data_IF_119285722220
#
_entry.id   IF_119285722220
#
_cell.length_a   1.000
_cell.length_b   1.000
_cell.length_c   1.000
_cell.angle_alpha   90.00
_cell.angle_beta   90.00
_cell.angle_gamma   90.00
#
_symmetry.space_group_name_H-M   'P 1'
#
loop_
_entity.id
_entity.type
_entity.pdbx_description
1 polymer ?
#
# COMPACT_ATOMS: atom_id res chain seq x y z
N UNK A 1 4.59 -11.55 -21.32
CA UNK A 1 5.78 -10.56 -21.44
C UNK A 1 6.86 -11.08 -21.29
N UNK A 2 7.98 -10.91 -21.85
CA UNK A 2 9.25 -11.28 -21.60
C UNK A 2 9.94 -10.30 -20.69
N UNK A 3 10.88 -10.08 -19.67
CA UNK A 3 11.47 -9.13 -19.22
C UNK A 3 11.87 -8.04 -19.99
N UNK A 4 11.93 -8.03 -21.12
CA UNK A 4 12.85 -7.00 -21.89
C UNK A 4 11.31 -6.28 -22.34
N UNK A 5 10.34 -6.53 -21.94
CA UNK A 5 9.40 -6.07 -23.21
C UNK A 5 8.51 -5.01 -21.65
N UNK A 6 9.26 -4.86 -20.43
CA UNK A 6 8.64 -3.96 -19.03
C UNK A 6 9.17 -2.83 -19.81
N UNK A 7 8.30 -1.49 -19.13
CA UNK A 7 8.88 -0.21 -19.08
C UNK A 7 9.25 0.20 -17.59
N UNK A 8 10.30 0.87 -17.23
CA UNK A 8 11.12 1.07 -16.13
C UNK A 8 10.56 1.36 -14.85
N UNK A 9 9.22 1.88 -14.67
CA UNK A 9 8.55 1.86 -14.08
C UNK A 9 8.20 0.60 -13.58
N UNK A 10 7.76 -0.30 -14.12
CA UNK A 10 7.12 -1.70 -13.97
C UNK A 10 8.24 -2.33 -13.81
N UNK A 11 9.74 -2.41 -14.16
CA UNK A 11 10.47 -3.32 -14.10
C UNK A 11 10.86 -3.05 -12.72
N UNK A 12 10.74 -1.75 -11.79
CA UNK A 12 11.07 -1.61 -10.65
C UNK A 12 10.38 -1.81 -9.55
N UNK A 13 9.16 -2.73 -10.02
CA UNK A 13 8.53 -3.56 -8.86
C UNK A 13 8.20 -4.92 -9.40
N UNK A 14 8.83 -5.34 -10.46
CA UNK A 14 7.98 -6.57 -11.64
C UNK A 14 9.05 -7.60 -10.27
N UNK A 15 9.76 -7.89 -9.31
CA UNK A 15 9.94 -8.90 -8.40
C UNK A 15 9.13 -9.53 -7.85
N UNK A 16 8.32 -8.11 -6.78
CA UNK A 16 7.09 -8.57 -6.23
C UNK A 16 5.78 -8.82 -7.15
N UNK A 17 5.46 -7.47 -7.71
CA UNK A 17 4.20 -8.10 -8.31
C UNK A 17 3.79 -9.54 -9.09
N UNK A 18 5.19 -9.82 -9.91
CA UNK A 18 4.93 -10.91 -9.87
C UNK A 18 4.73 -12.20 -9.08
N UNK A 19 5.91 -11.95 -8.22
CA UNK A 19 5.37 -13.13 -7.06
C UNK A 19 4.05 -12.99 -6.10
N UNK A 20 3.81 -11.87 -6.01
CA UNK A 20 1.53 -11.54 -6.04
C UNK A 20 0.81 -12.52 -6.85
N UNK A 21 1.18 -11.84 -8.49
CA UNK A 21 0.58 -12.64 -9.53
C UNK A 21 0.47 -14.28 -9.04
N UNK A 22 1.78 -14.69 -9.16
CA UNK A 22 2.04 -16.12 -9.06
C UNK A 22 1.42 -16.73 -7.94
N UNK A 23 1.69 -16.03 -6.51
CA UNK A 23 0.56 -16.82 -5.45
C UNK A 23 -0.87 -16.31 -5.45
N UNK A 24 -1.46 -15.46 -5.98
CA UNK A 24 -2.59 -15.03 -6.50
C UNK A 24 -3.19 -16.07 -7.72
N UNK A 25 -2.52 -16.26 -8.22
CA UNK A 25 -3.00 -17.11 -9.63
C UNK A 25 -3.31 -18.99 -8.67
N UNK A 26 -2.03 -19.40 -8.06
CA UNK A 26 -1.76 -20.35 -7.11
C UNK A 26 -3.09 -20.63 -5.98
N UNK A 27 -3.60 -19.39 -5.52
CA UNK A 27 -5.22 -19.19 -4.92
C UNK A 27 -5.71 -19.61 -5.97
N UNK A 28 -6.00 -19.10 -6.85
CA UNK A 28 -7.72 -19.29 -7.55
C UNK A 28 -7.79 -20.67 -8.36
N UNK A 29 -6.23 -21.08 -8.73
CA UNK A 29 -6.61 -22.60 -9.11
C UNK A 29 -6.90 -23.81 -7.53
N UNK A 30 -6.26 -23.43 -5.87
CA UNK A 30 -6.99 -23.69 -5.24
C UNK A 30 -8.67 -24.02 -4.97
N UNK A 31 -9.06 -22.81 -4.86
CA UNK A 31 -10.30 -22.67 -4.99
C UNK A 31 -11.61 -23.87 -4.66
N UNK A 32 -12.19 -24.00 -3.97
CA UNK A 32 -13.28 -25.18 -4.08
C UNK A 32 -14.49 -24.74 -4.53
N UNK A 33 -14.43 -24.90 -6.53
CA UNK A 33 -15.73 -24.54 -7.05
C UNK A 33 -16.96 -24.73 -6.63
N UNK A 34 -17.22 -25.66 -5.53
CA UNK A 34 -17.71 -26.34 -4.89
C UNK A 34 -18.62 -26.14 -3.42
N UNK A 35 -18.05 -25.39 -2.59
CA UNK A 35 -18.26 -25.28 -1.11
C UNK A 35 -17.71 -23.56 -1.32
N UNK A 36 -17.13 -23.00 -1.80
CA UNK A 36 -16.15 -21.77 -2.03
C UNK A 36 -15.12 -22.04 -0.64
N UNK A 37 -14.56 -21.17 -0.91
CA UNK A 37 -12.84 -20.95 -0.12
C UNK A 37 -12.05 -22.00 -0.45
N UNK A 38 -11.16 -22.47 0.28
CA UNK A 38 -10.42 -23.37 0.11
C UNK A 38 -10.74 -24.70 0.50
N UNK A 39 -10.78 -26.05 -0.04
CA UNK A 39 -11.27 -27.46 0.32
C UNK A 39 -10.42 -27.64 1.98
N UNK A 40 -9.09 -27.29 2.06
CA UNK A 40 -8.64 -27.73 3.40
C UNK A 40 -9.16 -26.89 4.77
N UNK A 41 -10.34 -25.51 4.36
CA UNK A 41 -10.44 -24.75 4.99
C UNK A 41 -12.03 -25.56 5.82
N UNK A 42 -12.42 -26.71 5.31
CA UNK A 42 -13.99 -27.25 5.75
C UNK A 42 -13.74 -27.55 6.82
N UNK A 43 -14.91 -27.13 7.35
CA UNK A 43 -15.11 -27.28 8.76
C UNK A 43 -14.87 -26.67 10.10
N UNK A 44 -13.70 -25.20 9.48
CA UNK A 44 -13.56 -23.99 10.47
C UNK A 44 -14.41 -23.14 10.29
N UNK A 45 -15.19 -23.15 9.24
CA UNK A 45 -16.58 -22.16 9.78
C UNK A 45 -17.46 -22.37 8.56
N UNK A 46 -18.87 -21.55 8.25
CA UNK A 46 -19.93 -21.76 7.47
C UNK A 46 -19.06 -21.04 5.71
N UNK A 47 -19.73 -21.71 4.99
CA UNK A 47 -19.03 -22.09 3.54
C UNK A 47 -19.15 -20.66 3.16
N UNK A 48 -20.56 -19.67 3.17
CA UNK A 48 -20.08 -18.52 2.66
C UNK A 48 -19.53 -17.36 3.46
N UNK A 49 -19.24 -17.74 4.57
CA UNK A 49 -18.26 -16.90 5.38
C UNK A 49 -16.62 -16.90 4.81
N UNK A 50 -16.25 -18.55 4.56
CA UNK A 50 -14.92 -18.87 4.04
C UNK A 50 -14.67 -18.47 2.31
N UNK A 51 -16.01 -18.52 1.68
CA UNK A 51 -15.97 -17.79 0.46
C UNK A 51 -15.55 -16.24 0.09
N UNK A 52 -16.30 -15.11 1.38
CA UNK A 52 -16.14 -14.02 1.57
C UNK A 52 -14.57 -13.84 2.09
N UNK A 53 -14.30 -14.75 2.62
CA UNK A 53 -12.48 -14.51 3.42
C UNK A 53 -11.38 -14.77 2.10
N UNK A 54 -11.91 -16.18 1.13
CA UNK A 54 -10.90 -16.37 0.36
C UNK A 54 -11.03 -15.30 -0.85
N UNK A 55 -12.39 -15.13 -1.49
CA UNK A 55 -12.38 -13.94 -2.30
C UNK A 55 -11.98 -12.68 -2.20
N UNK A 56 -11.84 -12.03 -0.80
CA UNK A 56 -11.31 -10.76 -0.18
C UNK A 56 -9.95 -11.07 -0.17
N UNK A 57 -9.01 -12.18 0.23
CA UNK A 57 -7.42 -12.59 0.29
C UNK A 57 -7.32 -12.11 -1.32
N UNK A 58 -7.85 -13.00 -2.18
CA UNK A 58 -7.54 -12.93 -3.74
C UNK A 58 -7.67 -11.16 -4.42
N UNK A 59 -8.36 -10.72 -3.78
CA UNK A 59 -8.81 -9.31 -3.88
C UNK A 59 -7.68 -8.39 -3.45
N UNK A 60 -7.57 -8.80 -2.10
CA UNK A 60 -6.15 -8.19 -1.30
C UNK A 60 -4.64 -8.35 -2.44
N UNK A 61 -4.58 -9.67 -2.60
CA UNK A 61 -3.23 -9.88 -3.10
C UNK A 61 -3.39 -8.89 -4.84
N UNK A 62 -4.19 -8.87 -5.67
CA UNK A 62 -4.56 -8.47 -6.39
C UNK A 62 -4.23 -6.59 -6.82
N UNK A 63 -4.68 -6.27 -5.75
CA UNK A 63 -5.03 -4.94 -5.11
C UNK A 63 -3.41 -4.88 -4.89
N UNK A 64 -2.84 -5.57 -3.97
CA UNK A 64 -1.76 -5.23 -3.90
C UNK A 64 -0.77 -5.23 -4.89
N UNK A 65 -0.79 -6.18 -5.63
CA UNK A 65 0.29 -5.80 -7.12
C UNK A 65 -0.42 -4.36 -7.79
N UNK A 66 -1.74 -4.55 -8.15
CA UNK A 66 -1.98 -3.26 -8.64
C UNK A 66 -1.70 -2.06 -8.12
N UNK A 67 -1.62 -1.58 -6.82
CA UNK A 67 -1.65 -0.05 -6.03
C UNK A 67 -0.13 0.07 -6.25
N UNK A 68 0.75 -1.26 -5.86
CA UNK A 68 2.28 -0.94 -6.25
C UNK A 68 2.75 -0.74 -7.47
N UNK A 69 2.16 -1.08 -8.83
CA UNK A 69 2.36 -0.71 -9.90
C UNK A 69 2.07 0.78 -9.86
N UNK A 70 0.93 1.23 -9.73
CA UNK A 70 0.07 2.20 -9.63
C UNK A 70 1.19 3.29 -8.67
N UNK A 71 1.72 3.21 -7.90
CA UNK A 71 2.57 3.30 -7.40
C UNK A 71 3.98 3.90 -8.18
N UNK A 72 4.71 3.25 -9.16
CA UNK A 72 5.96 3.21 -9.21
C UNK A 72 5.34 3.96 -10.64
N UNK A 73 4.69 3.61 -11.28
CA UNK A 73 3.67 4.86 -12.39
C UNK A 73 3.54 6.14 -11.72
N UNK A 74 2.94 6.21 -11.38
CA UNK A 74 3.03 7.73 -10.18
C UNK A 74 4.31 8.42 -10.37
N UNK A 75 5.38 7.78 -9.83
CA UNK A 75 6.50 7.98 -9.01
C UNK A 75 7.47 8.19 -10.69
N UNK A 76 7.05 7.68 -11.86
CA UNK A 76 7.70 7.55 -13.13
C UNK A 76 7.24 9.31 -13.83
N UNK A 77 5.59 9.19 -13.52
CA UNK A 77 4.74 10.63 -13.80
C UNK A 77 5.44 11.65 -13.59
N UNK A 78 5.88 11.53 -12.09
CA UNK A 78 6.38 12.78 -11.71
C UNK A 78 7.69 13.08 -11.80
N UNK A 79 8.63 12.12 -12.27
CA UNK A 79 10.17 12.08 -12.80
C UNK A 79 9.72 12.94 -14.20
N UNK A 80 9.09 12.08 -15.04
CA UNK A 80 8.56 13.11 -16.35
C UNK A 80 8.59 15.01 -16.35
N UNK A 81 7.42 14.72 -15.23
CA UNK A 81 7.21 16.06 -15.07
C UNK A 81 7.89 16.80 -14.74
N UNK A 82 8.66 16.56 -13.41
CA UNK A 82 10.26 17.20 -12.95
C UNK A 82 11.13 17.71 -14.21
N UNK A 83 11.37 16.71 -15.23
CA UNK A 83 12.15 17.11 -16.18
C UNK A 83 12.04 17.49 -17.24
N UNK A 84 10.56 17.83 -17.27
CA UNK A 84 10.19 18.87 -18.24
C UNK A 84 10.13 20.46 -17.59
N UNK A 85 9.58 20.71 -15.83
CA UNK A 85 10.05 21.39 -15.39
C UNK A 85 11.55 21.94 -15.62
N UNK A 86 12.46 21.23 -15.41
CA UNK A 86 14.07 22.02 -15.80
C UNK A 86 14.04 21.89 -17.00
N UNK A 87 13.69 21.30 -18.32
CA UNK A 87 13.89 22.08 -19.72
C UNK A 87 12.93 23.66 -19.23
N UNK A 88 11.72 23.78 -18.80
CA UNK A 88 11.09 25.04 -18.96
C UNK A 88 12.43 25.99 -17.73
N UNK A 89 12.58 25.89 -17.02
CA UNK A 89 13.34 26.24 -16.15
C UNK A 89 14.43 26.82 -16.88
N UNK A 90 15.52 25.85 -17.52
CA UNK A 90 16.68 26.09 -17.97
C UNK A 90 16.26 27.19 -19.28
N UNK A 91 15.56 27.01 -20.21
CA UNK A 91 15.05 27.94 -21.13
C UNK A 91 15.02 29.38 -20.49
N UNK A 92 14.33 29.77 -19.47
CA UNK A 92 13.94 30.58 -18.72
C UNK A 92 15.03 31.26 -18.37
N UNK A 93 16.13 30.59 -17.34
CA UNK A 93 17.13 31.17 -17.09
C UNK A 93 17.71 31.78 -18.05
N UNK A 94 18.00 30.75 -19.10
CA UNK A 94 18.66 31.47 -20.48
C UNK A 94 18.16 32.59 -20.84
N UNK A 95 17.50 32.34 -21.26
CA UNK A 95 16.47 33.64 -21.93
C UNK A 95 16.49 34.95 -20.88
N UNK A 96 16.78 34.70 -19.11
CA UNK A 96 16.80 36.10 -18.53
C UNK A 96 18.16 36.60 -18.62
N UNK A 97 19.08 35.72 -18.89
CA UNK A 97 20.92 35.47 -18.80
C UNK A 97 21.18 36.70 -20.20
N UNK A 98 20.27 36.02 -21.31
CA UNK A 98 20.84 36.96 -22.36
C UNK A 98 19.79 38.20 -22.82
N UNK A 99 19.06 38.50 -21.71
CA UNK A 99 18.30 40.03 -21.52
C UNK A 99 19.04 41.16 -21.24
N UNK A 100 19.93 40.47 -19.75
CA UNK A 100 20.43 41.32 -19.26
C UNK A 100 19.56 41.80 -18.58
N UNK A 101 18.46 41.64 -17.96
CA UNK A 101 17.69 42.12 -16.83
C UNK A 101 18.44 41.28 -15.51
N UNK A 102 18.65 42.41 -14.68
CA UNK A 102 18.57 42.01 -13.11
C UNK A 102 17.59 41.50 -12.20
N UNK A 103 16.19 41.94 -12.82
CA UNK A 103 14.93 42.09 -11.88
C UNK A 103 14.74 40.64 -12.26
N UNK A 104 14.37 40.00 -11.08
CA UNK A 104 13.76 38.49 -10.82
C UNK A 104 12.52 38.52 -11.18
N UNK A 105 11.41 39.81 -11.01
CA UNK A 105 10.26 39.40 -11.42
C UNK A 105 10.14 38.97 -12.87
N UNK A 106 10.70 39.51 -14.21
CA UNK A 106 11.24 39.47 -15.49
C UNK A 106 11.99 37.71 -15.47
N UNK A 107 12.42 37.01 -14.42
CA UNK A 107 12.48 36.02 -14.83
C UNK A 107 11.67 34.83 -14.03
N UNK A 108 10.78 35.10 -12.98
CA UNK A 108 9.44 34.73 -12.52
C UNK A 108 8.30 34.93 -13.83
N UNK A 109 8.26 35.66 -13.91
CA UNK A 109 7.19 35.97 -15.39
C UNK A 109 7.37 34.75 -16.14
N UNK A 110 8.49 34.88 -17.19
CA UNK A 110 8.72 33.82 -18.23
C UNK A 110 9.01 32.90 -17.66
N UNK A 111 9.19 31.91 -16.33
CA UNK A 111 8.78 30.91 -15.88
C UNK A 111 7.29 30.65 -15.22
N UNK A 112 6.57 31.27 -15.32
CA UNK A 112 4.74 31.65 -14.48
C UNK A 112 4.08 31.67 -15.28
N UNK A 113 4.15 32.31 -16.87
CA UNK A 113 3.15 32.69 -17.43
C UNK A 113 3.23 31.83 -18.97
N UNK A 114 3.79 30.73 -18.45
CA UNK A 114 3.45 29.78 -19.92
C UNK A 114 2.18 29.13 -19.83
N UNK A 115 1.04 28.93 -20.56
CA UNK A 115 -0.55 28.37 -20.75
C UNK A 115 0.01 27.09 -20.02
N UNK A 116 1.02 26.07 -19.92
CA UNK A 116 0.83 24.68 -19.37
C UNK A 116 1.65 25.10 -18.02
N UNK A 117 2.34 26.05 -17.28
CA UNK A 117 2.86 25.63 -16.29
C UNK A 117 2.19 25.54 -15.18
N UNK A 118 1.00 25.88 -15.04
CA UNK A 118 -0.32 25.60 -14.27
C UNK A 118 -0.76 24.14 -14.04
N UNK A 119 -0.60 23.44 -15.32
CA UNK A 119 -1.40 22.07 -15.47
C UNK A 119 0.36 21.02 -15.10
N UNK A 120 1.31 21.78 -15.58
CA UNK A 120 2.84 20.91 -14.71
C UNK A 120 2.59 20.79 -13.61
N UNK A 121 2.64 21.90 -13.28
CA UNK A 121 2.63 22.04 -11.10
C UNK A 121 1.68 21.47 -11.15
N UNK A 122 0.71 21.15 -11.12
CA UNK A 122 -0.80 20.07 -10.26
C UNK A 122 -0.14 18.97 -10.93
N UNK A 123 0.29 18.72 -12.32
CA UNK A 123 1.02 16.88 -12.19
C UNK A 123 2.12 16.67 -11.46
N UNK A 124 2.72 17.25 -11.34
CA UNK A 124 4.34 17.06 -10.44
C UNK A 124 3.48 16.92 -8.85
N UNK A 125 2.81 17.74 -8.54
CA UNK A 125 1.89 17.45 -7.35
C UNK A 125 1.33 16.58 -7.03
N UNK A 126 0.50 16.01 -7.87
CA UNK A 126 -1.22 15.31 -8.02
C UNK A 126 0.10 13.65 -8.01
N UNK A 127 1.31 13.43 -8.77
CA UNK A 127 1.27 12.57 -9.23
C UNK A 127 2.40 12.16 -7.83
N UNK A 128 3.18 13.05 -7.24
CA UNK A 128 3.60 12.89 -5.96
C UNK A 128 2.45 12.06 -4.96
N UNK A 129 1.06 12.96 -4.29
CA UNK A 129 0.69 12.24 -3.62
C UNK A 129 -0.39 11.20 -4.14
N UNK A 130 -0.63 10.74 -5.24
CA UNK A 130 -0.66 9.87 -5.60
C UNK A 130 -0.29 8.60 -5.43
N UNK A 131 1.26 8.82 -5.59
CA UNK A 131 2.53 7.44 -5.55
C UNK A 131 2.60 7.39 -3.71
N UNK A 132 2.30 8.10 -2.91
CA UNK A 132 2.53 8.20 -1.44
C UNK A 132 1.35 7.14 -0.98
N UNK A 133 -0.01 7.52 -1.41
CA UNK A 133 -1.56 7.24 -1.58
C UNK A 133 -1.60 5.70 -1.74
N UNK A 134 -0.67 5.14 -3.24
CA UNK A 134 -1.07 4.02 -3.90
C UNK A 134 -0.24 2.89 -2.94
N UNK A 135 1.24 3.56 -2.55
CA UNK A 135 1.98 2.92 -1.75
C UNK A 135 1.39 2.11 0.45
N UNK A 136 0.52 3.34 0.53
CA UNK A 136 -0.23 3.37 1.60
C UNK A 136 -1.11 2.16 1.57
N UNK A 137 -2.04 1.94 0.52
CA UNK A 137 -3.28 1.17 -0.20
C UNK A 137 -2.08 -0.30 0.15
N UNK A 138 -0.97 -0.20 -0.81
CA UNK A 138 -0.25 -1.56 -0.98
C UNK A 138 0.08 -2.28 0.53
N UNK A 139 0.67 -1.65 1.47
CA UNK A 139 0.65 -1.96 3.13
C UNK A 139 -0.47 -2.70 3.62
N UNK A 140 -1.77 -1.32 3.64
CA UNK A 140 -3.13 -1.77 3.94
C UNK A 140 -4.07 -2.77 3.05
N UNK A 141 -3.69 -3.71 2.16
CA UNK A 141 -3.94 -4.62 1.26
C UNK A 141 -3.44 -6.15 1.75
N UNK A 142 -1.96 -6.02 1.90
CA UNK A 142 -1.24 -6.38 1.95
C UNK A 142 -0.78 -6.70 3.72
N UNK A 143 -1.75 -6.43 4.23
CA UNK A 143 -2.23 -6.30 5.58
C UNK A 143 -3.10 -7.68 6.23
N UNK A 144 -4.04 -7.08 5.25
CA UNK A 144 -5.20 -8.14 4.93
C UNK A 144 -4.47 -9.17 4.57
N UNK A 145 -4.41 -9.44 3.65
CA UNK A 145 -3.45 -11.17 3.28
C UNK A 145 -2.76 -11.25 4.10
N UNK A 146 -1.61 -11.05 5.04
CA UNK A 146 -1.42 -11.41 5.70
C UNK A 146 -2.03 -11.81 7.06
N UNK A 147 -3.13 -11.09 7.22
CA UNK A 147 -3.69 -11.47 8.32
C UNK A 147 -4.36 -12.37 7.87
N UNK A 148 -5.33 -13.26 6.42
CA UNK A 148 -5.77 -14.02 6.59
C UNK A 148 -4.94 -15.07 6.54
N UNK A 149 -3.82 -15.20 5.61
CA UNK A 149 -3.11 -16.68 5.46
C UNK A 149 -2.44 -17.15 6.60
N UNK A 150 -2.11 -15.85 7.51
CA UNK A 150 -1.56 -16.40 8.92
C UNK A 150 -2.44 -16.86 9.71
N UNK A 151 -4.13 -16.93 9.49
CA UNK A 151 -5.04 -17.23 10.25
C UNK A 151 -5.08 -16.72 11.52
N UNK A 152 -4.71 -15.45 11.61
CA UNK A 152 -4.67 -14.63 13.17
C UNK A 152 -6.43 -14.30 13.45
N UNK A 153 -6.69 -14.48 14.58
CA UNK A 153 -7.93 -14.44 14.91
C UNK A 153 -8.34 -12.70 14.92
N UNK A 154 -8.53 -12.14 13.89
CA UNK A 154 -8.96 -10.74 13.69
C UNK A 154 -10.53 -10.68 13.81
N UNK A 155 -10.91 -9.18 13.70
CA UNK A 155 -12.19 -9.14 13.99
C UNK A 155 -13.10 -8.71 13.00
N UNK A 156 -12.30 -7.90 12.01
CA UNK A 156 -12.53 -7.61 10.73
C UNK A 156 -11.84 -7.56 9.59
N UNK A 157 -11.24 -8.11 8.76
CA UNK A 157 -10.11 -8.33 8.30
C UNK A 157 -10.25 -7.09 7.20
N UNK A 158 -11.72 -6.96 6.70
CA UNK A 158 -12.05 -5.77 5.66
C UNK A 158 -11.23 -4.20 6.07
N UNK A 159 -11.86 -3.94 7.39
CA UNK A 159 -10.88 -2.83 8.08
C UNK A 159 -9.84 -3.14 8.43
N UNK A 160 -9.15 -4.10 8.54
CA UNK A 160 -7.64 -4.09 8.53
C UNK A 160 -6.50 -3.20 7.95
N UNK A 161 -5.68 -2.71 8.60
CA UNK A 161 -4.31 -1.92 8.50
C UNK A 161 -3.18 -2.22 8.46
N UNK A 162 -2.06 -1.52 8.23
CA UNK A 162 -0.95 -1.89 8.33
C UNK A 162 -0.52 -1.95 9.88
N UNK A 163 -1.32 -0.85 10.62
CA UNK A 163 -0.54 -0.26 11.77
C UNK A 163 -1.68 -1.24 12.38
N UNK A 164 -2.49 -2.12 12.04
CA UNK A 164 -2.91 -3.58 13.02
C UNK A 164 -1.80 -4.82 13.03
N UNK A 165 -1.81 -4.75 12.01
CA UNK A 165 -0.51 -5.94 11.07
C UNK A 165 0.49 -5.78 11.96
N UNK A 166 1.02 -4.29 11.90
CA UNK A 166 2.50 -3.45 12.96
C UNK A 166 2.24 -4.19 14.23
N UNK A 167 1.16 -3.93 15.24
CA UNK A 167 0.92 -4.26 16.83
C UNK A 167 0.52 -5.77 16.79
N UNK A 168 -0.24 -6.53 16.04
CA UNK A 168 0.06 -7.62 15.52
C UNK A 168 1.42 -8.32 16.20
N UNK A 169 2.45 -8.22 15.21
CA UNK A 169 3.72 -8.43 15.18
C UNK A 169 4.80 -8.17 16.26
N UNK A 170 4.08 -6.77 16.66
CA UNK A 170 5.17 -6.73 18.26
C UNK A 170 4.81 -7.27 19.27
N UNK A 171 3.56 -7.58 18.94
CA UNK A 171 2.65 -8.59 20.40
C UNK A 171 3.30 -10.06 20.45
N UNK A 172 3.35 -10.04 19.24
CA UNK A 172 4.04 -11.87 19.14
C UNK A 172 5.68 -12.01 19.41
N UNK A 173 6.29 -10.62 19.69
CA UNK A 173 7.65 -10.74 20.03
C UNK A 173 8.21 -10.51 20.98
N UNK A 174 6.98 -10.11 22.03
CA UNK A 174 7.08 -9.52 23.07
C UNK A 174 6.46 -10.41 24.11
N UNK A 175 5.99 -12.02 23.04
CA UNK A 175 5.34 -12.47 23.75
C UNK A 175 6.50 -14.06 24.23
N UNK A 176 7.15 -13.70 23.33
CA UNK A 176 8.53 -14.81 23.17
C UNK A 176 9.45 -14.42 24.44
N UNK A 177 10.05 -13.00 24.87
CA UNK A 177 10.89 -12.40 25.33
C UNK A 177 10.19 -12.59 26.66
N UNK A 178 9.28 -12.20 27.39
CA UNK A 178 8.64 -12.07 29.06
C UNK A 178 8.24 -13.71 29.19
N UNK A 179 9.12 -14.66 29.98
CA UNK A 179 8.89 -15.56 30.89
C UNK A 179 8.72 -15.04 32.28
N UNK A 180 8.60 -14.09 32.99
CA UNK A 180 8.45 -13.60 33.95
C UNK A 180 6.96 -12.27 33.77
N UNK A 181 6.57 -12.58 35.00
CA UNK A 181 5.17 -11.71 35.53
C UNK A 181 5.51 -10.20 35.83
N UNK A 182 5.82 -9.43 35.01
CA UNK A 182 5.82 -8.12 35.06
C UNK A 182 4.65 -7.24 35.38
N UNK A 183 4.64 -6.75 36.63
CA UNK A 183 3.94 -5.74 37.52
C UNK A 183 3.53 -4.63 36.17
N UNK A 184 2.33 -4.48 35.84
CA UNK A 184 2.24 -3.54 34.69
C UNK A 184 1.96 -1.84 34.55
N UNK A 185 3.22 -0.99 34.75
CA UNK A 185 3.11 0.23 34.69
C UNK A 185 1.47 0.78 34.36
N UNK A 186 1.25 1.32 35.14
CA UNK A 186 -0.36 1.90 34.15
C UNK A 186 0.20 3.15 33.29
N UNK A 187 0.08 3.18 32.08
CA UNK A 187 -0.40 3.93 30.97
C UNK A 187 0.06 3.62 29.55
N UNK A 188 -1.18 2.72 29.20
CA UNK A 188 -1.53 2.54 28.26
C UNK A 188 -2.66 1.20 27.81
N UNK A 189 -3.94 1.85 28.34
CA UNK A 189 -5.18 1.67 28.09
C UNK A 189 -5.72 1.63 26.42
N UNK A 190 -4.80 0.59 25.68
CA UNK A 190 -5.93 -0.07 24.33
C UNK A 190 -6.03 -1.50 24.45
N UNK A 191 -7.59 -2.16 23.81
CA UNK A 191 -7.51 -3.41 24.68
C UNK A 191 -6.60 -4.13 23.48
N UNK A 192 -5.62 -4.53 24.25
CA UNK A 192 -5.07 -6.30 23.83
C UNK A 192 -5.37 -6.64 22.30
N UNK A 193 -4.84 -6.88 21.44
CA UNK A 193 -5.32 -7.45 19.93
C UNK A 193 -6.40 -8.98 21.48
N UNK A 194 -7.50 -8.83 21.10
CA UNK A 194 -8.13 -10.46 21.76
C UNK A 194 -8.23 -11.40 20.32
N UNK A 195 -6.74 -11.29 19.83
CA UNK A 195 -6.36 -11.98 18.60
C UNK A 195 -5.80 -13.63 19.12
N UNK A 196 -6.55 -14.92 18.96
CA UNK A 196 -6.27 -15.93 18.66
C UNK A 196 -4.70 -16.21 18.06
N UNK A 197 -3.42 -15.92 18.37
CA UNK A 197 -2.54 -16.28 17.90
C UNK A 197 -2.34 -18.28 18.51
N UNK A 198 -1.61 -18.43 17.73
CA UNK A 198 -1.36 -20.00 18.14
C UNK A 198 -0.20 -19.93 19.43
N UNK A 199 -0.56 -21.17 20.46
CA UNK A 199 0.05 -20.99 21.78
C UNK A 199 1.91 -21.06 21.39
N UNK A 200 1.91 -21.01 22.83
CA UNK A 200 3.46 -20.40 22.64
C UNK A 200 4.28 -21.99 22.31
N UNK A 201 5.72 -22.16 21.34
CA UNK A 201 5.67 -23.58 21.44
C UNK A 201 4.69 -24.24 20.71
N UNK A 202 3.83 -24.04 19.82
CA UNK A 202 3.32 -24.68 19.51
C UNK A 202 3.54 -24.32 17.32
N UNK A 203 3.98 -25.66 16.44
CA UNK A 203 4.17 -25.26 15.19
C UNK A 203 3.34 -24.29 14.40
N UNK A 204 2.16 -23.91 14.96
CA UNK A 204 1.34 -23.05 14.11
C UNK A 204 1.70 -21.75 14.57
N UNK A 205 2.35 -21.42 15.55
CA UNK A 205 3.00 -20.24 16.37
C UNK A 205 4.18 -19.92 15.53
N UNK A 206 5.09 -20.86 15.07
CA UNK A 206 6.69 -20.40 14.82
C UNK A 206 6.43 -20.42 13.03
N UNK A 207 5.32 -20.70 12.49
CA UNK A 207 4.72 -20.35 11.76
C UNK A 207 4.14 -18.98 11.02
N UNK A 208 3.29 -18.47 12.11
CA UNK A 208 2.89 -17.02 12.40
C UNK A 208 3.63 -15.92 12.99
N UNK A 209 4.65 -16.82 13.45
CA UNK A 209 6.01 -15.77 14.03
C UNK A 209 7.01 -15.45 12.46
N UNK A 210 7.13 -16.12 11.89
CA UNK A 210 8.29 -16.31 10.42
C UNK A 210 7.14 -15.32 9.47
N UNK A 211 5.69 -15.65 9.36
CA UNK A 211 4.96 -14.90 8.65
C UNK A 211 4.97 -13.51 8.83
N UNK A 212 5.65 -13.03 9.84
CA UNK A 212 4.99 -11.26 10.36
C UNK A 212 6.51 -10.88 10.71
N UNK A 213 7.62 -12.09 10.81
CA UNK A 213 9.47 -11.54 10.77
C UNK A 213 9.15 -10.32 9.92
N UNK A 214 9.26 -10.17 8.79
CA UNK A 214 9.52 -9.18 7.68
C UNK A 214 9.09 -7.32 8.35
N UNK A 215 7.68 -7.84 8.32
CA UNK A 215 7.32 -6.64 9.43
C UNK A 215 7.70 -6.09 10.58
N UNK A 216 8.62 -6.76 11.30
CA UNK A 216 9.34 -6.35 12.23
C UNK A 216 10.40 -5.75 11.78
N UNK A 217 11.49 -6.09 10.79
CA UNK A 217 12.58 -5.83 10.45
C UNK A 217 12.60 -5.24 9.09
N UNK A 218 11.81 -4.74 9.01
CA UNK A 218 11.40 -3.41 7.47
C UNK A 218 12.17 -2.15 7.46
N UNK A 219 13.26 -2.26 8.32
CA UNK A 219 14.36 -1.08 8.18
C UNK A 219 15.84 -2.11 6.91
N UNK A 220 15.45 -2.91 7.27
CA UNK A 220 16.75 -3.50 6.05
C UNK A 220 16.14 -3.19 4.93
N UNK A 221 14.75 -2.92 4.58
CA UNK A 221 14.03 -2.74 3.07
C UNK A 221 15.05 -1.29 2.56
N UNK A 222 15.00 -0.55 2.87
CA UNK A 222 15.20 0.66 2.65
C UNK A 222 16.10 1.51 4.19
N UNK A 223 16.54 3.00 3.74
CA UNK A 223 17.30 4.00 5.00
C UNK A 223 15.92 3.57 6.02
N UNK A 224 17.08 4.98 6.95
CA UNK A 224 16.12 4.52 8.08
C UNK A 224 15.23 5.62 8.51
N UNK A 225 14.39 5.10 9.03
CA UNK A 225 12.55 5.98 8.95
C UNK A 225 11.86 6.02 7.51
N UNK A 226 12.20 5.01 6.49
CA UNK A 226 11.46 4.87 5.15
C UNK A 226 10.11 4.94 5.50
N UNK A 227 9.93 3.64 6.14
CA UNK A 227 8.33 3.38 6.28
C UNK A 227 7.62 4.55 7.14
N UNK A 228 8.00 4.42 8.01
CA UNK A 228 7.65 6.01 8.96
C UNK A 228 7.55 6.78 7.95
N UNK A 229 8.56 7.58 7.54
CA UNK A 229 8.19 8.59 7.35
C UNK A 229 7.05 8.64 5.84
N UNK A 230 7.36 8.00 5.18
CA UNK A 230 6.18 7.20 4.25
C UNK A 230 4.52 7.29 4.41
N UNK A 231 4.14 6.53 5.40
CA UNK A 231 3.03 6.45 5.97
C UNK A 231 2.54 7.42 6.55
N UNK A 232 3.63 8.56 7.15
CA UNK A 232 3.55 9.85 8.16
C UNK A 232 3.36 10.67 7.16
N UNK A 233 3.99 10.61 5.60
CA UNK A 233 3.31 11.36 4.29
C UNK A 233 1.93 11.62 3.92
N UNK A 234 1.63 10.13 3.70
CA UNK A 234 0.23 9.75 3.11
C UNK A 234 -0.90 10.04 3.98
N UNK A 235 -0.60 10.21 5.89
CA UNK A 235 -1.74 10.28 6.76
C UNK A 235 -1.62 12.03 6.39
N UNK A 236 -0.49 13.02 6.35
CA UNK A 236 -0.33 14.19 6.25
C UNK A 236 -1.52 14.42 5.09
N UNK A 237 -1.04 13.97 3.77
CA UNK A 237 -1.59 14.22 2.96
C UNK A 237 -3.20 14.47 2.74
N UNK A 238 -3.87 13.10 3.38
CA UNK A 238 -5.13 12.50 3.65
C UNK A 238 -5.59 13.40 4.26
N UNK A 239 -5.07 13.90 5.75
CA UNK A 239 -5.88 14.66 6.73
C UNK A 239 -5.40 15.97 7.35
N UNK A 240 -4.50 16.74 5.82
CA UNK A 240 -4.16 17.79 6.28
C UNK A 240 -3.97 18.93 5.37
N UNK A 241 -4.01 20.07 5.65
CA UNK A 241 -4.17 21.14 4.52
C UNK A 241 -2.47 21.06 3.91
N UNK A 242 -2.70 21.59 2.40
CA UNK A 242 -1.46 21.24 1.87
C UNK A 242 -0.61 22.20 2.39
N UNK A 243 0.82 22.00 2.70
CA UNK A 243 1.97 23.13 2.69
C UNK A 243 2.79 23.39 1.61
N UNK A 244 3.09 24.98 1.33
CA UNK A 244 4.01 25.52 0.20
C UNK A 244 4.70 24.33 0.00
N UNK A 245 5.22 24.11 -1.38
CA UNK A 245 6.08 23.51 -2.09
C UNK A 245 7.25 23.81 -2.22
N UNK A 246 8.26 23.77 -1.87
CA UNK A 246 9.63 24.01 -2.27
C UNK A 246 10.25 23.28 -3.08
N UNK A 247 11.36 23.80 -4.31
CA UNK A 247 11.68 24.11 -5.59
C UNK A 247 13.19 24.75 -5.20
N UNK A 248 14.71 23.98 -5.06
CA UNK A 248 15.80 24.64 -4.98
C UNK A 248 16.06 23.80 -5.78
N UNK A 249 17.13 25.35 -6.54
CA UNK A 249 17.74 25.29 -7.49
C UNK A 249 19.53 23.87 -7.09
N UNK A 250 19.68 23.06 -7.72
CA UNK A 250 21.20 22.01 -7.55
C UNK A 250 22.52 22.92 -8.54
N UNK A 251 22.70 24.01 -9.27
CA UNK A 251 23.49 24.47 -9.85
C UNK A 251 24.05 23.57 -10.74
N UNK A 252 23.03 22.67 -11.20
CA UNK A 252 23.21 21.61 -12.81
C UNK A 252 22.32 22.54 -13.79
N UNK A 253 21.86 23.54 -13.23
CA UNK A 253 20.85 24.31 -14.07
C UNK A 253 19.42 23.34 -13.80
N UNK A 254 19.33 23.12 -12.61
CA UNK A 254 17.78 22.09 -12.62
C UNK A 254 17.36 22.41 -11.23
N UNK A 255 15.67 22.21 -11.05
CA UNK A 255 15.20 22.42 -10.26
C UNK A 255 14.88 20.91 -9.46
N UNK A 256 15.04 21.21 -7.92
CA UNK A 256 14.88 19.80 -6.88
C UNK A 256 13.19 20.15 -6.24
N UNK A 257 12.39 19.27 -6.60
CA UNK A 257 11.36 19.58 -5.56
C UNK A 257 12.01 18.47 -4.00
N UNK A 258 11.44 19.65 -3.31
CA UNK A 258 11.98 19.61 -2.04
C UNK A 258 10.94 18.39 -1.08
N UNK A 259 10.54 17.46 -0.47
CA UNK A 259 9.55 17.32 0.86
C UNK A 259 10.29 17.00 1.72
N UNK A 260 9.36 17.69 2.84
CA UNK A 260 9.31 18.00 4.20
C UNK A 260 9.39 16.46 4.80
N UNK A 261 10.79 16.99 6.14
CA UNK A 261 11.25 16.02 6.96
C UNK A 261 10.22 15.45 8.16
N UNK A 262 9.21 16.34 8.41
CA UNK A 262 8.43 16.17 9.29
C UNK A 262 7.07 16.52 8.98
N UNK A 263 6.34 15.60 7.80
CA UNK A 263 5.27 15.47 6.82
C UNK A 263 4.20 16.13 7.91
N UNK A 264 3.63 15.68 9.00
CA UNK A 264 2.72 15.74 9.78
C UNK A 264 3.03 17.05 10.62
N UNK A 265 3.88 18.21 10.38
CA UNK A 265 4.49 19.30 11.19
C UNK A 265 3.56 20.19 9.92
N UNK A 266 3.13 21.29 10.70
CA UNK A 266 2.44 22.93 9.50
C UNK A 266 3.58 23.33 9.25
N UNK A 267 3.45 24.02 8.12
CA UNK A 267 4.56 24.46 7.61
C UNK A 267 5.01 25.26 8.51
N UNK A 268 4.67 26.26 9.53
CA UNK A 268 5.26 26.72 10.16
C UNK A 268 6.03 26.45 11.49
N UNK A 269 5.34 25.30 11.74
CA UNK A 269 6.07 24.03 12.77
C UNK A 269 7.30 23.42 11.69
N UNK A 270 7.83 22.94 11.10
CA UNK A 270 8.61 22.61 10.51
C UNK A 270 9.45 23.70 9.81
N UNK A 271 9.37 24.78 9.19
CA UNK A 271 10.26 25.82 9.41
C UNK A 271 11.14 26.10 10.58
N UNK A 272 10.11 26.43 11.95
CA UNK A 272 10.18 26.95 13.17
C UNK A 272 11.08 26.01 13.86
N UNK A 273 11.17 24.34 14.18
CA UNK A 273 11.48 23.65 14.79
C UNK A 273 12.02 22.65 13.94
N UNK A 274 11.76 22.41 12.95
CA UNK A 274 13.36 21.17 11.99
C UNK A 274 14.26 21.43 12.04
N UNK A 275 14.95 22.60 12.22
CA UNK A 275 16.17 23.65 12.57
C UNK A 275 16.85 24.10 13.43
N UNK A 276 16.64 23.26 14.64
CA UNK A 276 16.66 23.32 16.13
C UNK A 276 18.12 24.55 16.39
N UNK A 277 18.41 25.83 16.50
CA UNK A 277 19.22 26.73 16.21
C UNK A 277 20.18 25.70 17.81
N UNK A 278 21.91 25.88 17.91
CA UNK A 278 22.56 27.16 17.27
C UNK A 278 23.01 27.14 15.58
N UNK A 279 23.24 25.86 14.98
CA UNK A 279 23.95 25.99 14.00
C UNK A 279 22.95 24.92 12.86
N UNK A 280 21.99 24.68 12.70
CA UNK A 280 20.50 24.13 11.45
C UNK A 280 20.24 25.25 10.60
N UNK A 281 20.68 24.78 9.08
CA UNK A 281 19.94 25.85 8.37
C UNK A 281 18.18 25.72 7.96
N UNK A 282 18.06 26.69 7.80
CA UNK A 282 16.38 26.12 6.99
C UNK A 282 16.47 24.68 6.33
N UNK A 283 17.53 24.40 5.57
CA UNK A 283 17.32 23.48 4.65
C UNK A 283 17.28 21.97 5.63
N UNK A 284 17.48 22.02 6.58
CA UNK A 284 17.35 20.78 7.41
C UNK A 284 16.17 20.47 7.63
N UNK A 285 15.40 21.20 7.44
CA UNK A 285 13.28 20.93 7.16
C UNK A 285 13.14 19.88 6.93
N UNK A 286 13.97 19.83 5.51
CA UNK A 286 13.46 19.26 4.19
C UNK A 286 14.67 18.05 3.94
N UNK A 287 13.79 17.06 3.32
CA UNK A 287 15.41 16.05 2.87
C UNK A 287 15.42 16.44 1.44
N UNK A 288 16.87 16.87 1.70
CA UNK A 288 18.12 17.12 0.73
C UNK A 288 18.17 16.24 -0.78
N UNK A 289 16.96 15.85 -0.75
CA UNK A 289 17.17 14.90 -2.33
C UNK A 289 16.03 15.10 -3.18
N UNK A 290 16.02 14.53 -4.67
CA UNK A 290 14.94 15.79 -4.99
C UNK A 290 13.94 14.58 -4.92
N UNK A 291 12.88 14.97 -5.17
CA UNK A 291 11.54 14.21 -4.66
C UNK A 291 11.20 12.74 -5.49
N UNK A 292 11.85 13.20 -7.26
CA UNK A 292 12.32 12.03 -8.03
C UNK A 292 12.65 10.65 -7.67
N UNK A 293 14.17 10.89 -6.69
CA UNK A 293 14.73 9.60 -6.12
C UNK A 293 13.97 9.49 -4.67
N UNK A 294 13.36 10.17 -3.84
CA UNK A 294 12.64 9.49 -2.75
C UNK A 294 11.55 8.61 -3.19
N UNK A 295 10.64 9.11 -4.15
CA UNK A 295 9.77 8.54 -4.69
C UNK A 295 10.43 7.34 -5.42
N UNK A 296 11.33 7.05 -5.76
CA UNK A 296 11.59 5.94 -6.39
C UNK A 296 12.33 4.38 -5.30
N UNK A 297 13.00 5.57 -4.64
CA UNK A 297 13.56 4.67 -3.45
C UNK A 297 12.54 4.20 -2.39
N UNK A 298 11.52 4.70 -2.55
CA UNK A 298 10.43 4.34 -1.59
C UNK A 298 9.53 3.49 -1.96
N UNK A 299 9.28 3.16 -3.62
CA UNK A 299 8.50 2.48 -4.33
C UNK A 299 9.87 0.95 -4.10
N UNK A 300 10.98 1.07 -4.58
CA UNK A 300 11.85 -0.31 -4.39
C UNK A 300 11.80 -0.94 -3.27
N UNK A 301 11.94 0.42 -1.95
CA UNK A 301 11.71 -0.07 -0.30
C UNK A 301 10.21 -1.15 -0.03
N UNK A 302 9.13 -0.46 -0.66
CA UNK A 302 8.68 -1.28 -0.71
C UNK A 302 7.60 -2.57 -1.37
N UNK A 303 8.56 -2.31 -2.56
CA UNK A 303 8.55 -3.61 -2.84
C UNK A 303 9.51 -4.72 -2.38
N UNK A 304 10.82 -4.31 -1.92
CA UNK A 304 11.45 -5.41 -1.56
C UNK A 304 11.01 -6.51 0.00
N UNK A 305 10.06 -5.36 0.52
CA UNK A 305 9.12 -5.77 1.79
C UNK A 305 7.93 -6.59 1.41
N UNK A 306 7.40 -5.91 -0.03
CA UNK A 306 6.19 -6.73 -0.35
C UNK A 306 6.87 -8.14 -0.88
N UNK A 307 7.59 -8.29 -1.13
CA UNK A 307 8.22 -9.67 -1.61
C UNK A 307 8.70 -10.50 -0.47
N UNK A 308 9.31 -10.27 0.58
CA UNK A 308 9.59 -10.95 1.71
C UNK A 308 8.43 -11.00 2.21
N UNK A 309 7.57 -10.64 2.79
CA UNK A 309 5.91 -11.08 3.18
C UNK A 309 5.26 -11.99 2.07
N UNK A 310 5.31 -11.97 0.63
CA UNK A 310 4.63 -12.59 -0.15
C UNK A 310 5.78 -14.02 -0.12
N UNK A 311 6.86 -13.79 -0.01
CA UNK A 311 7.57 -15.13 0.08
C UNK A 311 7.03 -15.67 2.12
N UNK A 312 7.01 -15.05 2.85
CA UNK A 312 6.59 -15.53 4.01
C UNK A 312 5.45 -16.13 3.95
N UNK A 313 4.55 -15.22 3.14
CA UNK A 313 2.62 -15.89 3.22
C UNK A 313 2.81 -17.08 2.04
N UNK A 314 3.64 -17.13 1.52
CA UNK A 314 3.51 -19.10 0.57
C UNK A 314 4.24 -19.86 1.51
N UNK A 315 5.01 -19.76 2.24
CA UNK A 315 5.19 -20.47 3.23
C UNK A 315 4.28 -21.36 4.28
N UNK A 316 3.83 -19.91 4.94
CA UNK A 316 2.88 -20.19 6.01
C UNK A 316 1.41 -21.40 5.19
N UNK A 317 1.61 -20.59 3.69
CA UNK A 317 0.24 -21.11 2.97
C UNK A 317 0.26 -22.97 2.93
N UNK A 318 1.44 -22.98 2.71
CA UNK A 318 1.88 -24.45 2.54
C UNK A 318 2.11 -25.14 3.39
N UNK A 319 2.50 -24.84 4.23
CA UNK A 319 2.53 -25.06 6.01
C UNK A 319 1.32 -25.80 6.91
N UNK A 320 0.23 -24.49 6.44
CA UNK A 320 -1.28 -25.18 6.77
C UNK A 320 -1.45 -25.92 5.59
N UNK A 321 -1.43 -25.63 4.96
CA UNK A 321 -2.11 -26.40 3.46
C UNK A 321 -1.74 -28.08 3.88
N UNK A 322 -0.44 -28.56 4.32
CA UNK A 322 0.06 -29.48 4.68
C UNK A 322 -0.47 -30.34 6.02
N UNK A 323 -0.98 -29.41 6.97
CA UNK A 323 -1.19 -29.79 8.32
C UNK A 323 -2.37 -28.43 8.51
N UNK A 324 -3.64 -28.46 8.21
CA UNK A 324 -4.76 -27.91 8.18
C UNK A 324 -5.05 -27.31 9.60
N UNK A 325 -4.99 -28.20 10.42
CA UNK A 325 -5.33 -28.06 12.18
C UNK A 325 -4.58 -27.93 12.93
N UNK A 326 -3.03 -27.29 11.73
CA UNK A 326 -2.13 -26.47 12.81
C UNK A 326 -2.66 -24.77 13.12
N UNK A 327 -3.49 -24.22 12.10
CA UNK A 327 -4.01 -22.92 11.93
C UNK A 327 -5.27 -22.90 11.65
N UNK A 328 -6.22 -22.47 12.77
CA UNK A 328 -7.88 -22.59 11.80
C UNK A 328 -8.21 -21.76 11.71
N UNK A 329 -8.86 -21.62 10.02
CA UNK A 329 -9.48 -20.20 9.32
C UNK A 329 -10.37 -19.99 10.67
N UNK A 330 -10.29 -18.82 11.08
CA UNK A 330 -11.29 -18.18 11.85
C UNK A 330 -12.46 -17.39 11.48
N UNK A 331 -13.39 -17.68 11.24
CA UNK A 331 -14.76 -17.55 10.58
C UNK A 331 -15.30 -15.80 10.52
N UNK A 332 -14.87 -15.84 12.01
CA UNK A 332 -14.79 -14.36 12.98
C UNK A 332 -14.09 -12.86 12.57
N UNK A 333 -13.56 -13.54 10.95
CA UNK A 333 -12.65 -12.64 10.58
C UNK A 333 -13.45 -12.07 9.41
N UNK A 334 -14.60 -12.61 8.80
CA UNK A 334 -15.46 -11.60 8.07
C UNK A 334 -16.84 -11.66 8.95
N UNK A 335 -17.11 -10.31 9.66
CA UNK A 335 -18.36 -10.28 10.37
C UNK A 335 -19.94 -10.54 9.48
N UNK A 336 -19.45 -9.91 7.97
CA UNK A 336 -21.49 -9.86 7.62
C UNK A 336 -21.10 -10.55 6.43
N UNK A 337 -22.15 -11.47 5.96
CA UNK A 337 -22.01 -12.05 4.66
C UNK A 337 -23.43 -11.26 3.65
N UNK A 338 -24.80 -11.03 4.64
CA UNK A 338 -25.66 -10.64 4.39
C UNK A 338 -25.73 -8.85 4.35
N UNK A 339 -25.32 -8.01 3.83
CA UNK A 339 -25.14 -6.82 4.14
C UNK A 339 -26.85 -6.59 4.77
N UNK A 340 -26.99 -5.69 5.44
CA UNK A 340 -28.05 -5.22 5.82
C UNK A 340 -28.89 -3.90 5.41
N UNK A 341 -27.52 -3.20 4.92
CA UNK A 341 -27.98 -1.66 4.70
C UNK A 341 -28.22 -1.56 3.39
N UNK A 342 -29.81 -0.82 3.27
CA UNK A 342 -29.95 -0.61 1.89
C UNK A 342 -29.45 -0.20 0.64
N UNK A 343 -29.76 -1.01 -0.70
CA UNK A 343 -28.98 -0.63 -1.62
C UNK A 343 -29.24 1.19 -1.96
N UNK A 344 -27.53 1.61 -2.73
CA UNK A 344 -27.27 3.14 -2.34
C UNK A 344 -28.67 3.55 -3.44
N UNK A 345 -29.26 4.41 -3.28
CA UNK A 345 -30.10 5.25 -4.28
C UNK A 345 -29.23 5.74 -5.25
N UNK A 346 -28.04 6.00 -5.40
CA UNK A 346 -27.10 7.03 -6.30
C UNK A 346 -27.24 6.57 -7.69
N UNK A 347 -27.75 7.18 -8.38
CA UNK A 347 -28.25 6.95 -10.09
C UNK A 347 -26.72 6.89 -10.79
N UNK A 348 -25.72 7.65 -10.54
CA UNK A 348 -24.68 8.30 -11.06
C UNK A 348 -24.69 9.51 -11.89
N UNK A 349 -24.12 9.85 -12.71
CA UNK A 349 -24.19 10.84 -13.84
C UNK A 349 -23.87 10.37 -15.08
N UNK A 350 -25.40 11.10 -15.97
CA UNK A 350 -24.70 11.03 -16.94
C UNK A 350 -26.29 9.81 -17.53
N UNK A 351 -26.29 9.50 -19.07
CA UNK A 351 -26.95 7.75 -19.35
C UNK A 351 -26.92 7.25 -19.14
N UNK A 352 -27.77 6.10 -18.85
CA UNK A 352 -27.68 4.59 -17.95
C UNK A 352 -27.06 3.89 -19.48
N UNK A 353 -25.71 3.10 -19.12
CA UNK A 353 -25.47 1.85 -19.57
C UNK A 353 -25.79 0.95 -20.43
N UNK A 354 -26.58 0.32 -21.59
CA UNK A 354 -26.72 -1.30 -21.51
C UNK A 354 -26.20 -2.14 -21.72
N UNK A 355 -26.17 -3.30 -20.84
CA UNK A 355 -25.46 -4.57 -21.13
C UNK A 355 -26.00 -5.74 -22.31
N UNK A 356 -25.49 -6.18 -23.06
CA UNK A 356 -25.62 -7.72 -23.34
C UNK A 356 -24.92 -8.75 -22.73
N UNK A 357 -25.49 -9.37 -21.18
CA UNK A 357 -25.18 -10.51 -20.72
C UNK A 357 -24.36 -11.41 -21.76
N UNK A 358 -24.27 -11.84 -22.79
CA UNK A 358 -23.75 -12.72 -23.96
C UNK A 358 -22.34 -12.21 -24.09
N UNK A 359 -21.67 -10.78 -23.84
CA UNK A 359 -20.39 -10.34 -24.45
C UNK A 359 -19.71 -10.27 -22.97
N UNK A 360 -19.59 -10.54 -21.86
CA UNK A 360 -19.37 -10.49 -21.03
C UNK A 360 -18.04 -11.48 -20.69
N UNK A 361 -16.87 -10.68 -20.67
CA UNK A 361 -15.76 -11.43 -20.82
C UNK A 361 -15.11 -11.22 -19.29
N UNK A 362 -14.34 -12.22 -18.73
CA UNK A 362 -14.36 -12.16 -17.16
C UNK A 362 -12.56 -12.84 -17.61
N UNK A 363 -12.23 -12.53 -16.80
CA UNK A 363 -10.55 -13.14 -16.66
C UNK A 363 -10.65 -14.41 -16.28
N UNK A 364 -9.80 -15.22 -16.26
CA UNK A 364 -9.34 -16.95 -15.86
C UNK A 364 -9.71 -16.60 -14.17
N UNK A 365 -9.06 -16.00 -13.58
CA UNK A 365 -8.84 -16.24 -12.14
C UNK A 365 -10.15 -15.38 -11.75
N UNK A 366 -10.66 -14.27 -11.93
CA UNK A 366 -12.19 -13.58 -11.40
C UNK A 366 -13.32 -14.87 -12.13
N UNK A 367 -12.87 -15.43 -12.75
CA UNK A 367 -14.26 -16.44 -13.36
C UNK A 367 -14.22 -17.70 -12.22
N UNK A 368 -12.86 -18.02 -12.16
CA UNK A 368 -12.34 -19.23 -10.78
C UNK A 368 -13.21 -18.65 -9.58
N UNK A 369 -12.98 -17.44 -8.85
CA UNK A 369 -13.50 -16.60 -8.19
C UNK A 369 -15.18 -17.18 -7.95
N UNK A 370 -15.46 -16.47 -9.28
CA UNK A 370 -17.24 -16.19 -9.46
C UNK A 370 -17.96 -17.39 -9.00
N UNK A 371 -17.29 -18.53 -9.88
CA UNK A 371 -17.71 -20.30 -9.98
C UNK A 371 -17.49 -20.63 -8.31
N UNK A 372 -16.34 -20.43 -7.83
CA UNK A 372 -16.59 -20.60 -6.07
C UNK A 372 -17.56 -19.86 -5.48
N UNK A 373 -17.74 -18.73 -5.53
CA UNK A 373 -18.88 -17.75 -5.37
C UNK A 373 -19.88 -17.92 -5.48
N UNK A 374 -20.47 -19.21 -6.55
CA UNK A 374 -21.88 -19.60 -6.94
C UNK A 374 -22.44 -18.05 -7.42
N UNK A 375 -21.52 -17.42 -8.16
CA UNK A 375 -22.47 -16.46 -8.79
C UNK A 375 -22.97 -16.85 -9.94
N UNK A 376 -22.60 -17.63 -11.10
CA UNK A 376 -23.02 -17.45 -12.18
C UNK A 376 -23.82 -19.17 -12.28
N UNK A 377 -24.08 -19.45 -11.43
CA UNK A 377 -25.18 -20.59 -11.17
C UNK A 377 -26.54 -20.67 -10.39
N UNK A 378 -27.00 -21.95 -10.98
CA UNK A 378 -28.51 -22.05 -10.08
C UNK A 378 -28.06 -22.13 -8.65
N UNK A 379 -27.00 -22.43 -8.00
CA UNK A 379 -27.22 -22.58 -6.73
C UNK A 379 -26.67 -20.82 -6.21
N UNK A 380 -26.53 -20.34 -6.47
CA UNK A 380 -26.56 -18.87 -6.45
C UNK A 380 -27.63 -18.42 -4.98
N UNK A 381 -28.76 -18.69 -5.19
CA UNK A 381 -30.02 -18.83 -4.74
C UNK A 381 -29.85 -19.25 -3.21
N UNK A 382 -28.82 -20.55 -2.97
CA UNK A 382 -28.29 -20.92 -1.75
C UNK A 382 -27.69 -19.91 -0.42
N UNK A 383 -27.31 -18.73 -1.61
CA UNK A 383 -26.84 -17.32 -0.78
C UNK A 383 -27.98 -16.79 0.32
N UNK A 384 -29.72 -16.89 0.11
CA UNK A 384 -30.53 -15.97 0.44
C UNK A 384 -30.78 -17.37 1.58
N UNK A 385 -30.15 -18.61 1.92
CA UNK A 385 -30.93 -19.28 2.90
C UNK A 385 -29.97 -19.51 3.83
#
# INVERSE_FOLDING_TARGET
MTTRDLEDYEQRVAGATRLLDDFNNQLANELDQQNGGFRWWTGFSDWKTLTMLSDYLLQSLGGTSESLTSASLQADVHRQASSDEDKVYRNALADFKDSGSVDIEDFLKALLNEPLARRRSLTITESAEACLFHLGQTLDRLAAAVIIVGGFGFKDVATAYWNDLEKLAVELDTANTTSQPQAISRQATTPSLTTPVEPLGAPGRRVQEALVAPVLGWEQFGPTDWLTWMREARHGLTHRSPASKFNADRGDDRLARLFYRQPRWSEVQALVFGSKPPNRSIFDTFILTASTDVLDGLCGSTAQLVESLTDAMMACWAARKANPSMIVQQGRLWRKVDPQEPLSQFPGYGDAVSFDSRQIRVSSVENKRYLAARISDDRRRDWYK
#
